data_IF_522428102266
#
_entry.id   IF_522428102266
#
_cell.length_a   1.000
_cell.length_b   1.000
_cell.length_c   1.000
_cell.angle_alpha   90.00
_cell.angle_beta   90.00
_cell.angle_gamma   90.00
#
_symmetry.space_group_name_H-M   'P 1'
#
loop_
_entity.id
_entity.type
_entity.pdbx_description
1 polymer ?
#
# COMPACT_ATOMS: atom_id res chain seq x y z
N UNK A 1 -16.63 -10.48 9.12
CA UNK A 1 -16.13 -11.03 10.40
C UNK A 1 -15.07 -10.41 11.67
N UNK A 2 -16.14 -10.63 12.53
CA UNK A 2 -15.42 -10.18 13.88
C UNK A 2 -14.57 -10.86 14.81
N UNK A 3 -13.53 -10.55 14.95
CA UNK A 3 -12.47 -11.48 15.51
C UNK A 3 -12.61 -10.25 16.94
N UNK A 4 -13.29 -10.37 17.83
CA UNK A 4 -13.12 -10.35 19.30
C UNK A 4 -12.19 -10.99 20.02
N UNK A 5 -11.32 -10.40 21.03
CA UNK A 5 -10.37 -11.29 21.41
C UNK A 5 -9.10 -11.87 20.76
N UNK A 6 -9.40 -11.63 19.30
CA UNK A 6 -7.56 -12.47 18.39
C UNK A 6 -6.80 -11.29 18.90
N UNK A 7 -7.19 -9.56 18.61
CA UNK A 7 -6.10 -9.21 19.16
C UNK A 7 -5.90 -9.01 20.49
N UNK A 8 -6.63 -9.42 21.70
CA UNK A 8 -6.08 -9.92 23.34
C UNK A 8 -4.48 -10.49 23.59
N UNK A 9 -4.69 -11.75 22.36
CA UNK A 9 -3.21 -12.60 22.49
C UNK A 9 -1.99 -10.86 21.77
N UNK A 10 -2.22 -10.15 21.44
CA UNK A 10 -1.10 -8.96 20.98
C UNK A 10 -1.87 -7.47 21.03
N UNK A 11 -1.56 -6.83 22.37
CA UNK A 11 -1.83 -5.69 22.87
C UNK A 11 -1.61 -4.77 21.02
N UNK A 12 -3.14 -3.87 21.12
CA UNK A 12 -2.76 -2.69 19.97
C UNK A 12 -2.54 -2.28 20.09
N UNK A 13 -1.40 -1.50 21.48
CA UNK A 13 -0.84 -0.38 21.68
C UNK A 13 0.73 -0.76 21.10
N UNK A 14 1.08 -1.85 20.88
CA UNK A 14 2.45 -2.31 19.90
C UNK A 14 2.43 -1.61 18.78
N UNK A 15 0.86 -1.47 17.93
CA UNK A 15 0.98 -0.71 16.75
C UNK A 15 0.70 0.86 16.71
N UNK A 16 0.18 1.37 17.37
CA UNK A 16 0.09 2.54 17.62
C UNK A 16 -0.31 3.20 19.36
N UNK A 17 -0.27 4.77 19.57
CA UNK A 17 -0.76 4.07 20.69
C UNK A 17 -1.52 5.75 20.47
N UNK A 18 -2.78 6.37 21.49
CA UNK A 18 -3.35 7.57 20.81
C UNK A 18 -2.77 8.63 21.33
N UNK A 19 -2.04 8.24 22.37
CA UNK A 19 -1.20 9.51 23.03
C UNK A 19 -0.23 10.15 21.88
N UNK A 20 0.86 9.46 21.35
CA UNK A 20 1.92 9.74 20.13
C UNK A 20 0.96 9.94 19.34
N UNK A 21 0.15 9.58 18.69
CA UNK A 21 -0.83 10.07 17.51
C UNK A 21 -1.28 11.33 17.60
N UNK A 22 -1.62 11.85 19.05
CA UNK A 22 -2.06 13.23 19.44
C UNK A 22 -0.45 14.06 19.01
N UNK A 23 0.53 13.39 19.80
CA UNK A 23 2.08 13.93 20.03
C UNK A 23 2.90 14.37 18.75
N UNK A 24 2.11 13.49 17.79
CA UNK A 24 2.35 13.97 16.05
C UNK A 24 1.84 15.17 15.55
N UNK A 25 0.44 15.38 15.67
CA UNK A 25 -0.53 16.06 15.38
C UNK A 25 0.02 16.85 15.76
N UNK A 26 0.08 17.20 16.76
CA UNK A 26 0.58 18.93 17.69
C UNK A 26 1.56 19.37 18.26
N UNK A 27 2.88 18.51 17.49
CA UNK A 27 4.28 18.76 17.65
C UNK A 27 5.62 18.38 16.75
N UNK A 28 5.32 17.50 16.09
CA UNK A 28 6.37 17.33 14.77
C UNK A 28 5.32 17.95 13.48
N UNK A 29 4.50 19.10 13.59
CA UNK A 29 4.30 19.81 12.22
C UNK A 29 3.86 18.98 11.12
N UNK A 30 2.84 18.12 11.37
CA UNK A 30 2.17 17.14 10.51
C UNK A 30 1.39 18.42 9.45
N UNK A 31 1.36 17.74 8.40
CA UNK A 31 1.12 18.47 7.40
C UNK A 31 -0.92 18.08 6.53
N UNK A 32 -1.03 18.83 5.55
CA UNK A 32 -1.92 18.15 4.50
C UNK A 32 -1.11 17.46 3.25
N UNK A 33 -1.58 16.53 2.86
CA UNK A 33 -3.34 15.67 2.85
C UNK A 33 -2.88 14.44 3.98
N UNK A 34 -2.04 14.60 4.82
CA UNK A 34 -1.53 13.53 6.03
C UNK A 34 -2.15 13.74 6.76
N UNK A 35 -3.20 14.81 6.99
CA UNK A 35 -4.29 15.35 7.92
C UNK A 35 -5.13 15.72 7.68
N UNK A 36 -6.43 15.43 7.97
CA UNK A 36 -7.58 16.29 7.73
C UNK A 36 -8.09 16.32 8.94
N UNK A 37 -9.37 17.41 9.17
CA UNK A 37 -10.82 17.80 9.67
C UNK A 37 -11.96 16.73 9.52
N UNK A 38 -12.82 15.70 10.28
CA UNK A 38 -14.20 15.82 9.61
C UNK A 38 -15.21 15.77 10.09
N UNK A 39 -15.80 16.81 10.11
CA UNK A 39 -17.26 17.14 10.85
C UNK A 39 -18.33 16.90 10.02
N UNK A 40 -19.36 16.08 10.28
CA UNK A 40 -21.10 15.62 10.42
C UNK A 40 -20.72 14.92 9.01
N UNK A 41 -19.56 14.14 8.90
CA UNK A 41 -19.42 13.36 7.25
C UNK A 41 -19.21 14.27 6.29
N UNK A 42 -18.68 15.50 6.43
CA UNK A 42 -17.56 16.37 5.37
C UNK A 42 -16.17 16.73 5.71
N UNK A 43 -15.58 16.70 5.03
CA UNK A 43 -14.19 17.05 5.18
C UNK A 43 -14.01 18.93 5.51
N UNK A 44 -13.54 19.24 6.77
CA UNK A 44 -13.27 20.31 6.74
C UNK A 44 -12.36 21.30 5.80
N UNK A 45 -12.47 22.30 5.28
CA UNK A 45 -11.30 23.16 4.68
C UNK A 45 -9.71 23.25 5.26
N UNK A 46 -9.14 23.00 4.85
CA UNK A 46 -7.66 23.19 5.68
C UNK A 46 -7.66 25.05 5.52
N UNK A 47 -7.46 25.44 5.30
CA UNK A 47 -7.54 26.97 5.78
C UNK A 47 -8.33 27.18 7.10
N UNK A 48 -9.62 26.44 7.67
CA UNK A 48 -9.77 26.54 8.67
C UNK A 48 -9.09 26.02 9.93
N UNK A 49 -8.06 25.03 9.94
CA UNK A 49 -7.17 24.73 10.96
C UNK A 49 -5.29 24.53 10.56
N UNK A 50 -4.94 25.39 9.05
CA UNK A 50 -4.15 25.28 8.76
C UNK A 50 -3.85 27.01 8.91
N UNK A 51 -2.24 27.19 9.27
CA UNK A 51 -2.07 28.36 8.63
C UNK A 51 -0.73 28.64 7.72
N UNK A 52 -0.68 29.61 7.20
CA UNK A 52 0.79 29.65 6.27
C UNK A 52 1.92 30.62 6.98
N UNK A 53 2.88 29.77 6.97
CA UNK A 53 4.41 30.62 7.94
C UNK A 53 5.89 29.90 7.25
N UNK A 54 6.01 31.34 7.45
CA UNK A 54 7.54 31.35 6.86
C UNK A 54 8.74 30.18 7.38
N UNK A 55 9.75 29.46 6.20
CA UNK A 55 10.96 29.07 6.29
C UNK A 55 11.92 29.20 5.55
N UNK A 56 12.73 30.10 6.40
CA UNK A 56 13.67 30.63 5.17
C UNK A 56 12.99 32.07 4.67
N UNK A 57 13.60 31.82 3.41
CA UNK A 57 12.90 32.41 2.20
C UNK A 57 11.55 31.85 1.31
N UNK A 58 11.27 30.92 2.09
CA UNK A 58 10.32 30.69 1.18
C UNK A 58 9.31 30.64 2.34
N UNK A 59 7.47 29.84 1.89
CA UNK A 59 6.35 29.72 2.47
C UNK A 59 5.85 28.48 2.60
N UNK A 60 5.26 28.07 3.90
CA UNK A 60 4.27 27.14 3.64
C UNK A 60 2.66 27.31 4.26
N UNK A 61 1.98 26.41 3.29
CA UNK A 61 0.66 27.35 3.21
C UNK A 61 -0.42 26.41 4.15
N UNK A 62 0.44 25.14 4.53
CA UNK A 62 -0.40 24.10 5.20
C UNK A 62 -0.61 23.64 6.60
N UNK A 63 0.60 24.49 7.55
CA UNK A 63 1.02 24.46 8.59
C UNK A 63 -0.11 24.32 9.88
N UNK A 64 -0.25 22.99 10.88
CA UNK A 64 -1.59 22.91 11.45
C UNK A 64 -1.29 23.70 12.47
N UNK A 65 -2.43 24.12 12.87
CA UNK A 65 -2.40 25.22 13.90
C UNK A 65 -3.30 24.21 15.01
N UNK A 66 -2.41 24.10 16.18
CA UNK A 66 -2.83 23.06 17.10
C UNK A 66 -3.78 23.42 18.06
N UNK A 67 -4.10 24.37 18.23
CA UNK A 67 -5.32 25.06 19.43
C UNK A 67 -6.78 25.17 18.32
N UNK A 68 -6.19 25.83 17.69
CA UNK A 68 -7.62 25.44 16.20
C UNK A 68 -8.21 23.96 16.58
N UNK A 69 -7.28 22.69 15.91
CA UNK A 69 -7.58 21.81 15.63
C UNK A 69 -8.35 21.28 16.91
N UNK A 70 -7.64 21.38 17.69
CA UNK A 70 -8.30 20.93 19.17
C UNK A 70 -9.48 21.91 19.74
N UNK A 71 -9.35 22.67 19.25
CA UNK A 71 -11.23 23.37 19.25
C UNK A 71 -12.09 23.12 18.56
N UNK A 72 -11.32 22.42 17.05
CA UNK A 72 -12.77 21.60 16.24
C UNK A 72 -12.34 20.39 16.59
N UNK A 73 -12.13 19.40 17.16
CA UNK A 73 -11.76 18.51 17.64
C UNK A 73 -12.96 18.64 18.98
N UNK A 74 -12.42 19.50 19.78
CA UNK A 74 -14.00 19.26 21.21
C UNK A 74 -15.34 19.97 20.70
N UNK A 75 -15.52 20.26 19.49
CA UNK A 75 -16.24 20.93 18.74
C UNK A 75 -16.96 19.48 18.06
N UNK A 76 -16.55 18.96 18.12
CA UNK A 76 -17.23 17.32 17.51
C UNK A 76 -16.79 16.43 16.35
N UNK A 77 -15.50 17.38 15.85
CA UNK A 77 -14.37 17.14 14.44
C UNK A 77 -13.76 15.76 14.68
N UNK A 78 -13.95 14.34 13.78
CA UNK A 78 -12.82 13.65 13.37
C UNK A 78 -11.43 14.17 13.30
N UNK A 79 -10.13 13.82 13.92
CA UNK A 79 -9.46 14.20 13.35
C UNK A 79 -8.78 12.88 12.83
N UNK A 80 -7.96 12.49 11.31
CA UNK A 80 -7.95 11.93 10.43
C UNK A 80 -6.66 12.05 10.00
N UNK A 81 -5.77 11.02 10.79
CA UNK A 81 -3.98 10.49 9.72
C UNK A 81 -3.82 10.20 8.82
N UNK A 82 -3.75 10.01 7.91
CA UNK A 82 -3.66 9.22 6.34
C UNK A 82 -2.17 9.17 6.21
N UNK A 83 -1.82 7.67 5.83
CA UNK A 83 -0.89 6.84 5.15
C UNK A 83 0.46 7.13 6.68
N UNK A 84 -0.56 6.72 7.52
CA UNK A 84 0.82 6.53 9.18
C UNK A 84 1.68 5.51 8.57
N UNK A 85 1.74 4.27 7.23
CA UNK A 85 3.08 3.68 6.89
C UNK A 85 4.35 4.10 6.69
N UNK A 86 3.88 5.75 6.09
CA UNK A 86 4.89 6.24 5.95
C UNK A 86 6.06 6.90 6.60
N UNK A 87 5.36 7.84 7.67
CA UNK A 87 6.11 8.27 8.71
C UNK A 87 6.09 8.08 9.63
N UNK A 88 5.23 6.45 10.11
CA UNK A 88 6.13 5.41 11.63
C UNK A 88 6.14 4.30 11.49
N UNK A 89 7.45 4.42 11.53
CA UNK A 89 8.46 3.11 11.60
C UNK A 89 7.99 1.90 11.55
N UNK A 90 6.79 1.69 12.97
CA UNK A 90 6.55 0.86 13.58
C UNK A 90 5.21 -0.20 12.09
N UNK A 91 4.57 0.97 11.70
CA UNK A 91 3.62 1.14 11.04
C UNK A 91 4.19 0.83 9.70
N UNK A 92 5.11 1.29 9.00
CA UNK A 92 5.90 0.67 7.88
C UNK A 92 6.25 -0.65 8.08
N UNK A 93 6.50 -1.31 8.94
CA UNK A 93 7.17 -2.57 9.09
C UNK A 93 6.04 -3.39 9.31
N UNK A 94 5.01 -3.42 10.14
CA UNK A 94 3.61 -4.11 9.80
C UNK A 94 3.26 -3.98 8.38
N UNK A 95 2.96 -2.57 7.85
CA UNK A 95 2.45 -2.59 6.65
C UNK A 95 3.40 -3.78 5.43
N UNK A 96 4.35 -3.22 5.52
CA UNK A 96 5.08 -3.83 4.49
C UNK A 96 5.08 -5.71 4.56
N UNK A 97 5.01 -6.43 6.14
CA UNK A 97 5.11 -7.27 6.34
C UNK A 97 3.29 -8.06 5.83
N UNK A 98 2.49 -7.26 6.04
CA UNK A 98 1.24 -7.18 5.65
C UNK A 98 1.21 -7.57 3.72
N UNK A 99 2.13 -6.77 3.49
CA UNK A 99 1.74 -6.37 2.19
C UNK A 99 2.73 -7.64 0.98
N UNK A 100 3.97 -8.13 1.78
CA UNK A 100 4.09 -9.43 1.52
C UNK A 100 3.19 -10.50 2.19
N UNK A 101 2.58 -10.55 2.96
CA UNK A 101 1.44 -11.62 3.13
C UNK A 101 0.39 -11.86 2.00
N UNK A 102 0.01 -10.66 1.68
CA UNK A 102 -1.41 -10.69 0.52
C UNK A 102 -1.09 -10.05 -0.75
N UNK A 103 0.24 -9.89 -1.50
CA UNK A 103 0.29 -9.38 -2.45
C UNK A 103 -0.40 -8.03 -2.57
N UNK A 104 -0.69 -7.12 -1.72
CA UNK A 104 -1.53 -6.46 -2.22
C UNK A 104 -0.73 -4.65 -1.41
N UNK A 105 -0.52 -3.89 -2.42
CA UNK A 105 -0.59 -2.70 -1.10
C UNK A 105 -1.00 -2.60 0.09
N UNK A 106 -0.36 -1.78 0.99
CA UNK A 106 -1.12 -1.06 2.12
C UNK A 106 -1.18 -0.26 2.56
N UNK A 107 -2.47 0.79 3.18
CA UNK A 107 -2.29 2.52 4.13
C UNK A 107 -2.99 1.94 5.35
N UNK A 108 -2.11 2.67 6.12
CA UNK A 108 -2.03 2.80 7.76
C UNK A 108 -2.88 4.20 7.86
N UNK A 109 -4.68 4.65 8.45
CA UNK A 109 -4.76 5.50 8.78
C UNK A 109 -5.11 5.79 9.72
N UNK A 110 -5.28 6.58 10.77
CA UNK A 110 -5.81 6.45 12.47
C UNK A 110 -7.08 7.70 12.32
N UNK A 111 -8.11 7.42 12.89
CA UNK A 111 -9.35 8.38 13.58
C UNK A 111 -9.29 8.52 14.98
N UNK A 112 -9.21 9.47 15.43
CA UNK A 112 -9.88 9.96 16.77
C UNK A 112 -11.13 10.59 16.21
N UNK A 113 -11.67 10.43 17.48
CA UNK A 113 -12.84 11.01 17.16
C UNK A 113 -13.73 11.49 18.49
N UNK A 114 -14.32 12.69 18.80
CA UNK A 114 -14.29 12.98 20.65
C UNK A 114 -15.93 12.03 20.70
N UNK A 115 -16.31 12.22 21.86
CA UNK A 115 -17.40 11.61 22.10
C UNK A 115 -19.01 11.78 21.34
N UNK A 116 -19.90 11.39 20.72
CA UNK A 116 -21.28 11.66 20.32
C UNK A 116 -20.75 11.75 18.97
N UNK A 117 -19.98 11.65 18.27
CA UNK A 117 -18.89 12.36 17.36
C UNK A 117 -19.85 11.16 15.68
N UNK A 118 -20.09 11.93 15.06
CA UNK A 118 -20.24 11.15 13.69
C UNK A 118 -19.31 11.64 12.99
N UNK A 119 -18.39 10.53 12.66
CA UNK A 119 -17.35 10.59 11.47
C UNK A 119 -17.57 10.71 10.12
N UNK A 120 -17.86 9.83 9.09
CA UNK A 120 -17.98 9.55 8.02
C UNK A 120 -19.38 9.33 7.66
N UNK A 121 -20.17 10.58 6.93
CA UNK A 121 -21.64 9.65 6.81
C UNK A 121 -21.34 8.13 5.89
N UNK A 122 -22.77 7.12 6.09
CA UNK A 122 -22.59 6.49 5.01
C UNK A 122 -22.02 6.35 4.18
N UNK A 123 -21.20 5.35 3.53
CA UNK A 123 -19.90 5.20 2.63
C UNK A 123 -19.71 3.49 2.49
N UNK A 124 -18.84 3.14 0.94
CA UNK A 124 -18.80 2.41 0.81
C UNK A 124 -16.71 2.49 0.57
N UNK A 125 -15.87 1.61 1.16
CA UNK A 125 -14.59 1.73 0.56
C UNK A 125 -14.40 0.60 -0.91
N UNK A 126 -13.33 1.50 -1.70
CA UNK A 126 -12.96 0.48 -2.91
C UNK A 126 -11.99 -0.76 -2.36
N UNK A 127 -10.98 -0.86 -1.10
CA UNK A 127 -10.46 -1.75 -0.55
C UNK A 127 -10.93 -2.49 0.72
N UNK A 128 -10.42 -3.57 1.47
CA UNK A 128 -10.88 -4.10 1.90
C UNK A 128 -10.40 -3.49 3.06
N UNK A 129 -10.48 -3.58 4.03
CA UNK A 129 -10.05 -2.73 5.87
C UNK A 129 -10.50 -3.39 6.67
N UNK A 130 -8.86 -3.66 7.39
CA UNK A 130 -9.26 -3.90 8.71
C UNK A 130 -9.37 -2.79 9.65
N UNK A 131 -10.62 -2.49 10.37
CA UNK A 131 -10.70 -1.34 11.85
C UNK A 131 -10.17 -2.35 12.97
N UNK A 132 -8.79 -1.93 13.01
CA UNK A 132 -8.47 -2.15 14.67
C UNK A 132 -8.41 -0.70 15.97
N UNK A 133 -9.46 -1.02 17.10
CA UNK A 133 -10.05 -0.27 17.81
C UNK A 133 -8.55 -0.21 19.01
N UNK A 134 -8.08 0.91 18.90
CA UNK A 134 -6.86 1.19 19.78
C UNK A 134 -7.64 1.80 21.14
N UNK A 135 -8.49 2.75 21.35
CA UNK A 135 -9.02 3.16 22.56
C UNK A 135 -10.58 4.01 22.23
N UNK A 136 -11.47 3.37 23.81
CA UNK A 136 -12.48 3.59 23.63
C UNK A 136 -13.31 2.78 23.02
N UNK A 137 -14.82 3.12 22.57
CA UNK A 137 -15.22 2.59 22.21
C UNK A 137 -16.26 3.31 20.87
N UNK A 138 -16.73 2.31 19.77
CA UNK A 138 -17.36 2.98 18.21
C UNK A 138 -18.22 1.76 17.87
N UNK A 139 -19.49 2.50 17.31
CA UNK A 139 -20.53 1.65 17.23
C UNK A 139 -20.31 1.72 15.56
N UNK A 140 -20.79 0.66 14.63
CA UNK A 140 -20.44 -0.16 13.31
C UNK A 140 -21.62 -0.68 12.77
N UNK A 141 -21.98 0.25 12.00
CA UNK A 141 -23.53 -0.69 10.73
C UNK A 141 -22.49 -0.88 9.66
N UNK A 142 -23.24 -2.19 9.38
CA UNK A 142 -22.41 -3.22 7.85
C UNK A 142 -23.89 -3.25 7.01
N UNK A 143 -23.81 -2.96 6.03
CA UNK A 143 -24.87 -3.49 5.08
C UNK A 143 -24.34 -4.54 4.00
N UNK A 144 -24.95 -5.25 3.45
CA UNK A 144 -25.19 -5.81 2.25
C UNK A 144 -24.41 -5.44 1.35
N UNK A 145 -23.43 -5.65 0.19
CA UNK A 145 -23.18 -5.04 -1.11
C UNK A 145 -23.85 -5.22 -1.82
N UNK A 146 -24.22 -3.29 -2.25
CA UNK A 146 -25.41 -3.55 -3.40
C UNK A 146 -24.96 -4.15 -4.81
N UNK A 147 -25.94 -4.24 -5.84
CA UNK A 147 -25.14 -4.95 -6.59
C UNK A 147 -24.26 -3.89 -7.26
N UNK A 148 -24.68 -2.88 -7.07
CA UNK A 148 -23.45 -1.69 -7.77
C UNK A 148 -22.77 -0.99 -6.93
N UNK A 149 -21.94 -2.00 -6.03
CA UNK A 149 -21.00 -1.71 -5.15
C UNK A 149 -20.08 -2.95 -4.80
N UNK A 150 -20.77 -4.22 -5.38
CA UNK A 150 -20.53 -5.38 -4.86
C UNK A 150 -18.83 -5.40 -5.14
N UNK A 151 -18.45 -5.02 -6.09
CA UNK A 151 -17.03 -5.01 -7.06
C UNK A 151 -16.77 -3.64 -7.29
N UNK A 152 -16.17 -2.62 -6.40
CA UNK A 152 -16.36 -1.63 -6.98
C UNK A 152 -15.02 -1.34 -7.16
N UNK A 153 -14.89 -0.73 -8.52
CA UNK A 153 -13.46 0.02 -9.10
C UNK A 153 -13.16 1.51 -8.95
N UNK A 154 -12.11 1.59 -8.54
CA UNK A 154 -11.38 3.11 -8.29
C UNK A 154 -11.43 3.76 -9.58
N UNK A 155 -12.22 5.19 -9.32
CA UNK A 155 -12.16 5.34 -11.05
C UNK A 155 -13.45 5.62 -11.74
N UNK A 156 -14.30 4.78 -11.07
CA UNK A 156 -15.66 4.57 -11.56
C UNK A 156 -16.46 6.01 -10.98
N UNK A 157 -17.30 6.63 -11.80
CA UNK A 157 -18.60 7.20 -11.41
C UNK A 157 -18.84 7.22 -9.68
N UNK A 158 -19.07 8.12 -8.77
CA UNK A 158 -19.55 7.77 -7.65
C UNK A 158 -21.14 7.52 -7.45
N UNK A 159 -21.04 6.04 -6.93
CA UNK A 159 -22.24 5.54 -6.71
C UNK A 159 -23.13 6.06 -5.60
N UNK A 160 -24.27 6.91 -5.81
CA UNK A 160 -24.92 7.44 -5.08
C UNK A 160 -25.62 5.79 -3.98
N UNK A 161 -24.83 6.09 -2.22
CA UNK A 161 -25.89 5.35 -1.73
C UNK A 161 -27.46 5.41 -1.36
N UNK A 162 -28.38 4.74 -1.10
CA UNK A 162 -29.79 4.59 -0.38
C UNK A 162 -29.33 5.58 1.20
N UNK A 163 -30.54 6.13 1.55
CA UNK A 163 -30.23 6.56 3.12
C UNK A 163 -30.37 5.38 3.95
N UNK A 164 -30.13 5.89 4.92
CA UNK A 164 -29.82 4.70 5.97
C UNK A 164 -31.04 4.01 6.44
N UNK A 165 -32.32 4.56 6.06
CA UNK A 165 -33.91 4.08 6.20
C UNK A 165 -34.19 3.34 5.11
N UNK A 166 -33.67 4.00 3.73
CA UNK A 166 -33.62 2.66 2.49
C UNK A 166 -32.55 1.32 2.62
N UNK A 167 -31.88 1.68 3.46
CA UNK A 167 -31.26 0.42 3.12
C UNK A 167 -31.38 -0.58 4.31
N UNK A 168 -32.22 -0.99 5.05
CA UNK A 168 -32.99 -1.07 5.99
C UNK A 168 -32.37 -1.66 7.37
N UNK A 169 -32.51 -3.16 8.26
CA UNK A 169 -31.82 -3.60 9.01
C UNK A 169 -29.84 -3.71 8.68
N UNK A 170 -29.29 -3.26 9.26
CA UNK A 170 -27.93 -3.50 8.96
C UNK A 170 -28.00 -5.11 9.51
N UNK A 171 -26.53 -5.61 8.50
CA UNK A 171 -26.39 -7.27 8.56
C UNK A 171 -25.54 -7.36 9.75
N UNK A 172 -24.97 -6.13 10.35
CA UNK A 172 -23.99 -6.26 11.25
C UNK A 172 -23.97 -4.97 12.59
N UNK A 173 -24.52 -5.04 13.55
CA UNK A 173 -24.60 -3.65 14.26
C UNK A 173 -23.66 -4.16 15.19
N UNK A 174 -22.77 -3.86 15.98
CA UNK A 174 -21.73 -4.06 16.97
C UNK A 174 -20.99 -2.73 17.04
N UNK A 175 -20.65 -2.90 19.01
CA UNK A 175 -19.79 -2.06 18.89
C UNK A 175 -18.03 -2.53 19.34
N UNK A 176 -17.10 -1.76 18.58
CA UNK A 176 -15.82 -2.21 18.64
C UNK A 176 -15.24 -2.06 20.49
N UNK A 177 -14.47 -2.32 20.72
CA UNK A 177 -13.65 -2.00 22.39
C UNK A 177 -12.48 -2.37 22.21
N UNK A 178 -11.46 -1.69 22.78
CA UNK A 178 -10.21 -1.53 22.63
C UNK A 178 -9.46 -3.27 22.88
N UNK A 179 -8.53 -3.01 21.13
CA UNK A 179 -8.52 -4.83 21.31
C UNK A 179 -9.25 -5.37 20.07
N UNK A 180 -10.23 -5.18 20.24
CA UNK A 180 -11.19 -5.32 18.60
C UNK A 180 -10.85 -5.50 17.67
N UNK A 181 -10.95 -6.39 16.09
CA UNK A 181 -10.39 -6.03 15.02
C UNK A 181 -11.48 -6.70 14.14
N UNK A 182 -12.29 -5.70 13.23
CA UNK A 182 -13.38 -5.87 12.19
C UNK A 182 -12.59 -5.66 10.97
N UNK A 183 -12.92 -6.63 10.18
CA UNK A 183 -12.62 -6.71 8.71
C UNK A 183 -14.38 -6.46 8.14
N UNK A 184 -13.76 -5.46 7.28
CA UNK A 184 -14.79 -4.74 6.16
C UNK A 184 -14.42 -5.05 4.59
N UNK A 185 -15.26 -6.10 4.06
CA UNK A 185 -14.73 -6.31 2.51
C UNK A 185 -15.08 -4.85 2.03
N UNK A 186 -14.32 -4.68 0.78
CA UNK A 186 -14.40 -3.72 -0.21
C UNK A 186 -16.14 -3.35 -0.54
N UNK A 187 -16.41 -2.33 -0.92
CA UNK A 187 -17.67 -2.57 -1.32
C UNK A 187 -19.22 -2.50 -0.40
N UNK A 188 -18.75 -3.43 0.59
CA UNK A 188 -20.39 -2.87 1.69
C UNK A 188 -20.02 -1.67 2.36
N UNK A 189 -21.64 -1.26 2.41
CA UNK A 189 -21.75 0.14 2.95
C UNK A 189 -21.71 0.00 4.71
N UNK A 190 -21.20 1.00 5.24
CA UNK A 190 -21.06 1.39 6.59
C UNK A 190 -21.16 2.40 7.10
N UNK A 191 -21.05 2.66 8.07
CA UNK A 191 -21.63 3.98 9.02
C UNK A 191 -21.05 3.65 10.13
N UNK A 192 -20.31 4.53 11.26
CA UNK A 192 -19.49 4.58 12.56
C UNK A 192 -19.94 5.76 13.39
N UNK A 193 -20.29 5.60 14.22
CA UNK A 193 -20.48 6.64 15.68
C UNK A 193 -19.77 6.42 16.94
N UNK A 194 -19.44 7.35 17.59
CA UNK A 194 -18.86 7.35 18.83
C UNK A 194 -19.68 7.10 19.89
N UNK A 195 -19.87 6.60 21.01
CA UNK A 195 -20.70 6.29 21.48
C UNK A 195 -20.78 7.41 22.77
N UNK A 196 -20.52 7.27 24.12
CA UNK A 196 -20.49 7.96 25.35
C UNK A 196 -19.34 8.56 25.64
N UNK A 197 -17.75 7.87 24.70
CA UNK A 197 -16.77 8.39 25.09
C UNK A 197 -15.92 8.71 23.85
N UNK A 198 -14.35 9.32 24.16
CA UNK A 198 -13.92 9.75 22.73
C UNK A 198 -13.41 7.62 22.43
N UNK A 199 -12.99 7.92 21.01
CA UNK A 199 -12.77 6.29 20.31
C UNK A 199 -11.27 7.08 19.41
N UNK A 200 -10.61 5.76 19.63
CA UNK A 200 -9.12 6.02 18.39
C UNK A 200 -9.12 4.81 18.12
N UNK A 201 -9.00 4.26 16.32
CA UNK A 201 -8.70 3.38 15.59
C UNK A 201 -7.87 3.42 14.51
N UNK A 202 -7.65 2.69 14.40
CA UNK A 202 -6.46 2.18 13.38
C UNK A 202 -7.62 1.54 11.66
N UNK A 203 -7.11 2.16 10.59
CA UNK A 203 -8.02 1.75 9.37
C UNK A 203 -6.01 0.81 8.92
N UNK A 204 -6.59 -0.35 8.54
CA UNK A 204 -5.58 -0.85 7.84
C UNK A 204 -6.23 -1.40 6.68
N UNK A 205 -6.03 -1.15 5.13
CA UNK A 205 -6.80 -1.15 3.60
C UNK A 205 -5.69 -1.30 3.05
N UNK A 206 -6.49 -3.02 2.58
CA UNK A 206 -5.82 -3.46 1.45
C UNK A 206 -6.27 -3.15 0.16
N UNK A 207 -5.47 -2.12 -0.65
CA UNK A 207 -5.37 -1.74 -2.14
C UNK A 207 -5.38 -2.11 -3.10
N UNK A 208 -6.71 -3.05 -3.27
CA UNK A 208 -7.04 -4.13 -3.91
C UNK A 208 -6.41 -4.05 -5.81
N UNK A 209 -5.43 -5.18 -6.24
CA UNK A 209 -5.07 -5.26 -7.53
C UNK A 209 -6.52 -6.02 -8.07
N UNK A 210 -7.11 -5.14 -8.93
CA UNK A 210 -7.52 -5.78 -9.65
C UNK A 210 -7.75 -6.59 -10.83
N UNK A 211 -8.18 -7.89 -10.98
CA UNK A 211 -7.92 -8.58 -12.66
C UNK A 211 -8.62 -7.44 -13.68
N UNK A 212 -9.43 -6.53 -13.44
CA UNK A 212 -9.50 -5.62 -14.31
C UNK A 212 -8.07 -4.77 -14.53
N UNK A 213 -6.83 -3.99 -13.36
CA UNK A 213 -6.30 -3.80 -14.03
C UNK A 213 -4.93 -4.89 -14.05
N UNK A 214 -4.93 -5.85 -14.02
CA UNK A 214 -4.28 -6.48 -14.85
C UNK A 214 -4.02 -7.29 -16.15
N UNK A 215 -5.56 -7.42 -16.56
CA UNK A 215 -6.24 -7.22 -17.91
C UNK A 215 -5.94 -6.23 -19.21
N UNK A 216 -6.07 -4.66 -18.65
CA UNK A 216 -5.54 -3.82 -19.42
C UNK A 216 -4.30 -3.57 -19.08
N UNK A 217 -3.15 -3.81 -17.95
CA UNK A 217 -1.92 -3.98 -18.31
C UNK A 217 -1.53 -4.97 -19.12
N UNK A 218 -1.93 -6.11 -19.39
CA UNK A 218 -2.02 -7.16 -20.03
C UNK A 218 -2.18 -6.80 -21.59
N UNK A 219 -3.15 -6.25 -22.09
CA UNK A 219 -3.90 -4.87 -23.36
C UNK A 219 -2.50 -4.20 -23.57
N UNK A 220 -2.30 -3.16 -22.90
CA UNK A 220 -1.21 -2.33 -22.81
C UNK A 220 -0.38 -2.58 -23.16
N UNK A 221 0.04 -3.64 -22.74
CA UNK A 221 1.55 -4.16 -22.95
C UNK A 221 2.09 -5.34 -24.59
N UNK A 222 0.82 -5.57 -24.78
CA UNK A 222 0.16 -6.48 -26.58
C UNK A 222 0.37 -5.17 -27.20
N UNK A 223 -0.44 -3.61 -26.94
CA UNK A 223 -0.29 -2.77 -27.87
C UNK A 223 0.97 -2.04 -28.19
N UNK A 224 1.68 -2.03 -27.14
CA UNK A 224 2.93 -1.54 -27.00
C UNK A 224 3.96 -2.57 -27.97
N UNK A 225 3.89 -3.63 -27.82
CA UNK A 225 4.53 -4.37 -28.31
C UNK A 225 3.80 -4.78 -29.96
N UNK A 226 3.15 -4.05 -30.48
CA UNK A 226 2.79 -3.76 -31.93
C UNK A 226 1.59 -4.71 -32.34
N UNK A 227 1.13 -5.74 -31.27
CA UNK A 227 -0.26 -6.13 -31.60
C UNK A 227 -1.06 -4.94 -31.90
N UNK A 228 -2.50 -5.82 -32.73
CA UNK A 228 -3.53 -5.16 -32.92
C UNK A 228 -3.28 -4.14 -33.98
N UNK A 229 -2.03 -3.50 -34.49
CA UNK A 229 -1.67 -2.84 -35.22
C UNK A 229 -2.38 -2.59 -36.85
N UNK A 230 -2.70 -3.63 -36.80
CA UNK A 230 -3.97 -4.12 -37.94
C UNK A 230 -5.21 -2.92 -38.06
N UNK A 231 -5.35 -1.87 -39.37
CA UNK A 231 -6.76 -1.60 -39.68
C UNK A 231 -8.09 -2.69 -39.52
N UNK A 232 -8.69 -2.04 -38.57
CA UNK A 232 -9.91 -2.59 -39.42
C UNK A 232 -10.04 -2.31 -40.40
N UNK A 233 -10.70 -3.65 -41.36
CA UNK A 233 -10.73 -3.80 -42.49
C UNK A 233 -12.24 -2.70 -42.88
N UNK A 234 -12.25 -2.08 -43.90
CA UNK A 234 -13.17 -1.45 -44.70
C UNK A 234 -15.09 -2.03 -45.25
N UNK A 235 -15.71 -1.10 -44.82
CA UNK A 235 -17.18 -2.58 -44.34
C UNK A 235 -17.15 -2.98 -43.61
N UNK A 236 -16.57 -3.17 -42.32
CA UNK A 236 -16.67 -4.27 -41.38
C UNK A 236 -17.65 -3.70 -40.85
N UNK A 237 -18.56 -2.73 -40.86
CA UNK A 237 -19.74 -2.60 -39.87
C UNK A 237 -21.24 -3.05 -40.76
N UNK A 238 -20.77 -3.28 -41.98
CA UNK A 238 -22.13 -4.30 -42.75
C UNK A 238 -21.84 -5.66 -42.46
N UNK A 239 -20.63 -5.98 -43.02
CA UNK A 239 -20.22 -7.42 -42.92
C UNK A 239 -20.14 -8.61 -41.81
N UNK A 240 -20.88 -9.74 -41.42
CA UNK A 240 -20.49 -10.78 -40.34
C UNK A 240 -19.42 -11.36 -40.78
N UNK A 241 -18.21 -10.89 -41.16
CA UNK A 241 -17.06 -11.50 -41.91
C UNK A 241 -15.61 -10.63 -41.24
N UNK A 242 -16.00 -9.71 -40.44
CA UNK A 242 -14.62 -8.99 -39.83
C UNK A 242 -13.72 -9.95 -38.74
N UNK A 243 -12.82 -11.06 -39.05
CA UNK A 243 -11.98 -11.63 -38.19
C UNK A 243 -11.65 -10.75 -36.90
N UNK A 244 -12.11 -11.11 -35.46
CA UNK A 244 -11.08 -10.30 -34.42
C UNK A 244 -10.24 -10.24 -34.43
N UNK A 245 -8.92 -9.67 -34.22
CA UNK A 245 -8.06 -9.81 -33.77
C UNK A 245 -7.57 -10.89 -32.75
N UNK A 246 -6.78 -11.79 -33.08
CA UNK A 246 -6.04 -12.67 -32.00
C UNK A 246 -6.58 -12.66 -30.79
N UNK A 247 -7.05 -12.50 -29.46
CA UNK A 247 -6.64 -12.79 -28.35
C UNK A 247 -6.16 -13.06 -27.33
N UNK A 248 -5.81 -14.04 -27.89
CA UNK A 248 -4.52 -15.53 -27.54
C UNK A 248 -3.11 -13.94 -27.44
N UNK A 249 -3.11 -12.99 -28.45
CA UNK A 249 -2.27 -12.15 -28.07
C UNK A 249 -1.52 -11.64 -26.68
N UNK A 250 -2.76 -11.27 -26.12
CA UNK A 250 -2.93 -10.72 -24.53
C UNK A 250 -2.87 -11.99 -23.47
N UNK A 251 -3.02 -12.85 -23.96
CA UNK A 251 -2.56 -14.29 -22.88
C UNK A 251 -1.28 -15.01 -22.61
N UNK A 252 -0.60 -14.00 -23.68
CA UNK A 252 0.73 -13.98 -23.56
C UNK A 252 1.50 -13.23 -22.49
N UNK A 253 1.17 -12.51 -22.00
CA UNK A 253 1.11 -11.25 -20.68
C UNK A 253 -0.01 -11.13 -19.52
N UNK A 254 -0.54 -12.48 -19.60
CA UNK A 254 -1.24 -12.96 -18.49
C UNK A 254 -0.34 -14.02 -17.67
N UNK A 255 0.72 -14.43 -18.82
CA UNK A 255 1.75 -15.52 -17.79
C UNK A 255 1.75 -14.64 -16.55
N UNK A 256 1.98 -15.63 -15.50
CA UNK A 256 2.14 -14.90 -13.99
C UNK A 256 3.97 -14.36 -13.93
N UNK A 257 5.24 -15.21 -14.85
CA UNK A 257 6.41 -14.39 -14.83
C UNK A 257 6.33 -13.61 -15.37
N UNK A 258 5.89 -13.41 -16.10
CA UNK A 258 5.52 -11.82 -17.48
C UNK A 258 5.03 -10.78 -15.94
N UNK A 259 3.63 -11.35 -15.78
CA UNK A 259 2.97 -10.24 -14.63
C UNK A 259 3.93 -10.38 -13.47
N UNK A 260 4.94 -11.14 -12.77
CA UNK A 260 5.17 -10.63 -11.35
C UNK A 260 5.91 -9.37 -11.32
N UNK A 261 6.68 -8.83 -12.16
CA UNK A 261 7.76 -7.57 -12.25
C UNK A 261 6.81 -6.64 -11.78
N UNK A 262 5.70 -6.33 -12.93
CA UNK A 262 4.51 -5.47 -12.60
C UNK A 262 3.59 -5.18 -11.46
N UNK A 263 3.58 -6.35 -11.34
CA UNK A 263 2.51 -6.76 -9.83
C UNK A 263 3.50 -6.44 -8.83
N UNK A 264 5.06 -6.70 -8.46
CA UNK A 264 5.65 -6.27 -7.11
C UNK A 264 5.30 -4.49 -7.78
N UNK A 265 5.85 -3.85 -8.91
CA UNK A 265 5.77 -2.46 -8.49
C UNK A 265 4.33 -1.64 -8.05
N UNK A 266 3.50 -2.34 -8.43
CA UNK A 266 2.02 -1.99 -8.25
C UNK A 266 2.16 -1.86 -6.72
N UNK A 267 2.97 -2.99 -5.91
CA UNK A 267 2.82 -3.09 -4.18
C UNK A 267 4.31 -2.03 -4.09
N UNK A 268 4.77 -2.29 -4.35
CA UNK A 268 6.06 -1.76 -3.71
C UNK A 268 6.61 0.16 -3.74
N UNK A 269 6.00 0.31 -5.17
CA UNK A 269 5.96 1.92 -5.07
C UNK A 269 4.53 2.40 -4.55
N UNK A 270 4.14 2.02 -3.25
CA UNK A 270 2.94 2.76 -2.37
C UNK A 270 3.43 2.25 -1.28
N UNK A 271 4.67 1.03 -1.06
CA UNK A 271 5.44 0.81 -0.05
C UNK A 271 6.21 2.04 0.49
N UNK A 272 6.45 2.26 2.67
CA UNK A 272 8.01 2.92 2.46
C UNK A 272 8.68 1.73 2.10
N UNK A 273 10.02 2.56 1.74
CA UNK A 273 11.16 2.12 1.53
C UNK A 273 12.01 1.51 2.44
N UNK A 274 12.32 0.35 2.73
CA UNK A 274 12.75 -0.78 4.28
C UNK A 274 14.21 -0.65 3.43
N UNK A 275 14.69 -0.79 2.52
CA UNK A 275 16.17 -1.25 2.20
C UNK A 275 16.99 0.07 1.73
N UNK A 276 17.76 0.76 2.86
CA UNK A 276 18.19 1.49 2.86
C UNK A 276 19.64 1.59 2.07
N UNK A 277 19.95 2.64 1.39
CA UNK A 277 21.28 2.12 1.20
C UNK A 277 22.58 2.79 2.21
N UNK A 278 23.30 2.05 2.65
CA UNK A 278 24.46 2.30 3.93
C UNK A 278 24.96 3.66 3.47
N UNK A 279 25.18 4.52 4.63
CA UNK A 279 25.97 5.58 4.29
C UNK A 279 27.44 5.22 4.25
N UNK A 280 27.81 4.36 4.84
CA UNK A 280 29.16 3.66 4.51
C UNK A 280 28.72 2.28 3.87
N UNK A 281 28.89 2.03 2.28
CA UNK A 281 28.55 0.28 1.94
C UNK A 281 29.88 -0.42 2.60
N UNK A 282 29.34 -1.62 3.54
CA UNK A 282 30.17 -2.38 3.56
C UNK A 282 31.53 -3.17 2.68
N UNK A 283 32.54 -3.34 2.48
CA UNK A 283 33.20 -4.08 1.66
C UNK A 283 33.26 -5.17 2.06
N UNK A 284 32.52 -6.14 0.68
CA UNK A 284 32.11 -7.46 1.12
C UNK A 284 33.65 -8.42 -0.12
N UNK A 285 34.18 -9.30 1.04
CA UNK A 285 34.93 -10.32 -0.14
C UNK A 285 34.02 -11.61 -0.37
N UNK A 286 34.42 -12.41 -1.25
CA UNK A 286 33.81 -13.50 -1.30
C UNK A 286 33.74 -14.37 -0.63
N UNK A 287 34.80 -14.48 0.74
CA UNK A 287 34.66 -15.41 1.36
C UNK A 287 33.67 -14.83 2.97
N UNK A 288 33.22 -13.65 2.88
CA UNK A 288 32.28 -13.05 3.41
C UNK A 288 31.02 -13.86 4.08
N UNK A 289 30.93 -13.47 5.07
CA UNK A 289 29.15 -13.88 5.37
C UNK A 289 28.41 -13.19 4.92
N UNK A 290 27.69 -13.21 4.37
CA UNK A 290 26.75 -12.27 3.91
C UNK A 290 25.05 -12.81 4.65
N UNK A 291 24.09 -11.60 5.17
CA UNK A 291 22.68 -11.68 4.95
C UNK A 291 21.82 -11.21 3.77
N UNK A 292 20.57 -11.61 3.51
CA UNK A 292 19.75 -10.74 2.80
C UNK A 292 18.63 -10.62 3.76
N UNK A 293 19.45 -9.33 4.21
CA UNK A 293 17.84 -8.80 5.38
C UNK A 293 16.58 -8.82 4.87
N UNK A 294 15.86 -9.16 5.68
CA UNK A 294 13.84 -9.43 5.48
C UNK A 294 13.20 -8.02 5.19
N UNK A 295 12.91 -8.12 4.19
CA UNK A 295 12.36 -6.57 3.62
C UNK A 295 11.27 -7.03 2.22
N UNK A 296 11.20 -5.93 1.37
CA UNK A 296 10.44 -5.82 0.40
C UNK A 296 10.42 -7.04 -0.79
N UNK A 297 9.86 -7.50 -1.25
CA UNK A 297 9.74 -8.45 -2.04
C UNK A 297 10.65 -8.14 -3.53
N UNK A 298 11.77 -8.89 -3.02
CA UNK A 298 12.83 -9.15 -4.20
C UNK A 298 12.04 -8.99 -5.89
N UNK A 299 12.39 -8.67 -6.81
CA UNK A 299 12.27 -9.52 -8.34
C UNK A 299 13.25 -9.51 -9.25
N UNK A 300 12.87 -10.51 -9.70
CA UNK A 300 14.44 -10.28 -10.97
C UNK A 300 13.77 -10.69 -12.37
N UNK A 301 13.67 -9.90 -13.29
CA UNK A 301 13.18 -9.95 -14.53
C UNK A 301 13.86 -9.96 -15.55
N UNK A 302 13.97 -10.57 -16.88
CA UNK A 302 14.54 -10.41 -18.13
C UNK A 302 14.31 -9.07 -18.44
N UNK A 303 15.59 -8.04 -19.11
CA UNK A 303 14.96 -6.83 -19.71
C UNK A 303 16.04 -6.45 -21.16
N UNK A 304 15.38 -6.19 -22.21
CA UNK A 304 15.93 -6.00 -23.16
C UNK A 304 17.06 -4.67 -23.25
N UNK A 305 18.05 -5.09 -23.43
CA UNK A 305 19.30 -4.11 -23.16
C UNK A 305 19.68 -3.52 -24.47
N UNK A 306 21.14 -2.53 -24.87
CA UNK A 306 21.15 -2.20 -26.12
C UNK A 306 22.31 -3.59 -26.45
N UNK A 307 23.08 -4.02 -25.79
CA UNK A 307 24.21 -4.94 -25.46
C UNK A 307 23.55 -6.70 -25.61
N UNK A 308 21.98 -6.82 -25.68
CA UNK A 308 21.44 -8.18 -25.45
C UNK A 308 20.41 -8.00 -24.23
N UNK A 309 20.49 -9.51 -23.94
CA UNK A 309 19.33 -9.56 -22.53
C UNK A 309 20.29 -8.82 -21.18
N UNK A 310 19.52 -8.37 -20.35
CA UNK A 310 19.92 -7.37 -19.03
C UNK A 310 18.82 -8.50 -17.96
N UNK A 311 19.39 -8.22 -16.94
CA UNK A 311 18.65 -8.66 -15.91
C UNK A 311 18.32 -7.45 -15.04
N UNK A 312 16.69 -7.28 -14.45
CA UNK A 312 16.58 -6.07 -13.72
C UNK A 312 16.26 -6.82 -12.74
N UNK A 313 16.88 -6.35 -11.50
CA UNK A 313 16.67 -6.52 -9.83
C UNK A 313 15.90 -5.73 -9.26
N UNK A 314 14.44 -5.65 -9.46
CA UNK A 314 13.23 -4.43 -8.35
C UNK A 314 13.86 -4.86 -6.99
N UNK A 315 13.70 -3.83 -6.35
CA UNK A 315 13.96 -3.32 -4.48
C UNK A 315 12.70 -2.71 -4.13
N UNK A 316 11.95 -2.37 -4.43
CA UNK A 316 10.64 -1.86 -4.59
C UNK A 316 10.69 -0.62 -4.74
N UNK A 317 11.43 0.40 -3.65
CA UNK A 317 11.44 2.11 -4.48
C UNK A 317 12.52 2.33 -4.70
N UNK A 318 13.61 0.94 -5.71
CA UNK A 318 14.21 1.39 -7.02
C UNK A 318 14.59 0.03 -8.20
N UNK A 319 14.89 0.27 -8.82
CA UNK A 319 15.70 -1.19 -9.69
C UNK A 319 17.06 -0.90 -10.00
N UNK A 320 17.72 -2.10 -9.93
CA UNK A 320 18.98 -2.29 -10.90
C UNK A 320 19.48 -2.82 -11.71
N UNK A 321 19.91 -2.30 -13.17
CA UNK A 321 20.23 -2.83 -13.98
C UNK A 321 21.57 -3.92 -14.15
N UNK A 322 21.43 -4.81 -14.24
CA UNK A 322 22.39 -5.67 -14.11
C UNK A 322 22.55 -6.84 -15.73
N UNK A 323 24.33 -7.36 -15.96
CA UNK A 323 24.26 -8.53 -17.19
C UNK A 323 22.98 -9.45 -16.80
N UNK A 324 23.24 -10.49 -17.76
CA UNK A 324 22.05 -11.71 -17.94
C UNK A 324 22.72 -12.55 -16.85
N UNK A 325 24.09 -12.67 -17.25
CA UNK A 325 24.79 -13.24 -16.68
C UNK A 325 24.72 -13.84 -15.05
N UNK A 326 24.37 -12.72 -14.69
CA UNK A 326 24.35 -12.32 -13.11
C UNK A 326 23.19 -12.83 -12.43
N UNK A 327 22.25 -13.48 -13.30
CA UNK A 327 20.77 -13.92 -13.48
C UNK A 327 20.71 -15.28 -12.42
N UNK A 328 21.70 -16.09 -12.88
CA UNK A 328 21.62 -17.04 -12.21
C UNK A 328 21.90 -17.13 -10.60
N UNK A 329 23.23 -16.07 -10.42
CA UNK A 329 23.81 -15.76 -9.11
C UNK A 329 23.16 -14.96 -8.24
N UNK A 330 22.36 -14.18 -8.69
CA UNK A 330 21.22 -13.68 -8.37
C UNK A 330 19.65 -13.99 -7.38
N UNK A 331 19.14 -15.09 -8.65
CA UNK A 331 18.50 -16.13 -8.60
C UNK A 331 19.21 -16.99 -6.93
N UNK A 332 20.03 -17.79 -6.78
CA UNK A 332 20.21 -18.42 -5.73
C UNK A 332 20.69 -17.64 -4.37
N UNK A 333 21.10 -16.54 -4.73
CA UNK A 333 21.56 -15.27 -3.40
C UNK A 333 20.43 -15.26 -3.35
N UNK A 334 19.10 -14.37 -3.52
CA UNK A 334 18.53 -14.04 -3.41
C UNK A 334 17.22 -14.77 -2.32
N UNK A 335 17.14 -16.67 -2.81
CA UNK A 335 16.65 -17.55 -2.38
C UNK A 335 16.97 -18.16 -0.67
N UNK A 336 18.27 -17.68 -0.75
CA UNK A 336 19.20 -18.20 0.40
C UNK A 336 18.20 -17.72 1.77
N UNK A 337 18.19 -18.90 2.53
CA UNK A 337 17.46 -18.10 4.07
C UNK A 337 17.80 -18.03 4.92
N UNK A 338 19.17 -18.10 5.43
CA UNK A 338 20.19 -18.24 6.51
C UNK A 338 21.77 -17.60 5.48
N UNK A 339 22.50 -17.15 6.40
CA UNK A 339 23.92 -16.32 6.37
C UNK A 339 24.46 -17.61 5.66
N UNK A 340 25.46 -17.20 4.37
CA UNK A 340 26.21 -17.90 3.26
C UNK A 340 27.12 -17.51 2.89
N UNK A 341 28.29 -17.87 2.61
CA UNK A 341 29.22 -17.32 2.14
C UNK A 341 29.09 -17.14 0.10
N UNK A 342 29.13 -16.38 -0.40
CA UNK A 342 28.57 -15.36 -1.47
C UNK A 342 29.91 -16.71 -2.74
N UNK A 343 30.66 -16.60 -2.46
CA UNK A 343 31.63 -17.92 -3.14
C UNK A 343 30.49 -19.13 -3.68
N UNK A 344 29.92 -19.35 -2.63
CA UNK A 344 29.63 -21.05 -2.66
C UNK A 344 28.01 -20.12 -3.71
N UNK A 345 27.73 -19.46 -4.22
CA UNK A 345 26.57 -19.44 -4.87
C UNK A 345 26.55 -19.62 -6.44
N UNK A 346 25.90 -20.51 -6.79
CA UNK A 346 25.75 -21.06 -8.14
C UNK A 346 26.30 -19.99 -9.39
N UNK A 347 26.25 -20.28 -10.48
CA UNK A 347 26.41 -19.11 -11.78
C UNK A 347 27.64 -19.25 -12.74
N UNK A 348 27.46 -18.85 -13.81
CA UNK A 348 28.84 -18.77 -14.95
C UNK A 348 29.43 -17.56 -14.79
N UNK A 349 29.17 -16.64 -13.48
CA UNK A 349 30.03 -15.62 -13.40
C UNK A 349 31.61 -16.05 -12.64
N UNK A 350 32.52 -15.13 -13.36
CA UNK A 350 33.99 -15.51 -12.58
C UNK A 350 33.82 -15.04 -10.88
N UNK A 351 35.33 -15.10 -10.26
CA UNK A 351 34.94 -14.39 -9.24
C UNK A 351 35.11 -12.82 -9.13
N UNK A 352 35.95 -12.15 -10.10
CA UNK A 352 35.59 -10.65 -9.73
C UNK A 352 34.38 -10.34 -10.23
N UNK A 353 33.46 -10.57 -11.00
CA UNK A 353 32.24 -10.28 -11.44
C UNK A 353 31.47 -10.33 -10.60
N UNK A 354 31.34 -11.50 -9.67
CA UNK A 354 30.45 -12.18 -8.44
C UNK A 354 30.75 -10.71 -7.75
N UNK A 355 32.36 -10.67 -7.04
CA UNK A 355 32.70 -9.76 -6.32
C UNK A 355 32.21 -8.34 -6.71
N UNK A 356 32.53 -7.93 -7.57
CA UNK A 356 31.89 -6.35 -8.38
C UNK A 356 30.24 -6.30 -8.32
N UNK A 357 29.74 -7.59 -8.69
CA UNK A 357 28.01 -7.99 -8.00
C UNK A 357 27.79 -7.54 -6.56
N UNK A 358 28.22 -8.55 -6.10
CA UNK A 358 28.14 -8.36 -4.53
C UNK A 358 28.20 -7.27 -3.89
N UNK A 359 29.36 -6.43 -4.26
CA UNK A 359 29.87 -4.70 -3.62
C UNK A 359 28.83 -4.06 -4.04
N UNK A 360 28.18 -4.31 -5.14
CA UNK A 360 26.87 -3.23 -5.73
C UNK A 360 25.80 -3.69 -4.83
N UNK A 361 25.44 -5.05 -4.37
CA UNK A 361 24.51 -4.98 -3.41
C UNK A 361 24.63 -4.48 -2.11
N UNK A 362 25.84 -4.90 -1.52
CA UNK A 362 25.96 -4.26 -0.45
C UNK A 362 25.84 -2.66 -0.16
N UNK A 363 26.54 -1.60 -1.56
CA UNK A 363 25.89 -0.82 -1.84
C UNK A 363 24.42 -0.29 -1.70
N UNK A 364 23.84 -1.12 -2.23
CA UNK A 364 22.01 -1.21 -2.37
C UNK A 364 21.23 -1.90 -1.31
N UNK A 365 21.97 -1.88 0.09
CA UNK A 365 21.62 -2.35 0.91
C UNK A 365 21.02 -3.84 0.65
N UNK A 366 21.38 -4.78 0.00
CA UNK A 366 20.22 -5.88 -0.31
C UNK A 366 21.12 -7.11 0.39
N UNK A 367 22.52 -6.79 0.67
CA UNK A 367 23.38 -7.51 1.13
C UNK A 367 23.82 -7.08 2.29
N UNK A 368 24.56 -7.43 3.41
CA UNK A 368 25.00 -6.99 4.45
C UNK A 368 25.61 -8.06 5.19
N UNK A 369 27.01 -7.80 5.49
CA UNK A 369 27.81 -8.66 6.14
C UNK A 369 27.13 -9.62 7.07
N UNK A 370 27.10 -10.57 7.68
CA UNK A 370 26.76 -12.16 8.47
C UNK A 370 27.06 -11.35 9.79
N UNK A 371 26.25 -11.07 11.01
CA UNK A 371 26.55 -10.86 12.13
C UNK A 371 26.63 -12.20 13.29
#
# INVERSE_FOLDING_TARGET
MVSSGAAAQRDPSRLARTDALWTDVLTRGTRTPSFRLVSQGTTLPAASYCRTAGVGNRTITDVIQPNRVLELYAGGATMVLQGLQLTDPVLARFANNLALALDHPVQVNAYLSPAAARGLELHFDFHDVFVVQLEGAKRWRVWEPLPRTRDPIRGTAKVPLPTLDELGEPQLDLTLTSGDCLYLPRGFPHAAETVDTSSSHLTVGLLAITWQRVVRHALDTTVAAGGFAASVPAGSLDAAGAEPPDAALIGEHLDPTRLRPWLAKQIWHRQPATRLRPLAPPAIALDTPVDVPPGPLLWLAPKPGPDGCRVELGLGDRELDLPSEAHPFLAELLTRPVSFVAASAGGELDEASRLVVLNRLAAEGVVVPAR
#
